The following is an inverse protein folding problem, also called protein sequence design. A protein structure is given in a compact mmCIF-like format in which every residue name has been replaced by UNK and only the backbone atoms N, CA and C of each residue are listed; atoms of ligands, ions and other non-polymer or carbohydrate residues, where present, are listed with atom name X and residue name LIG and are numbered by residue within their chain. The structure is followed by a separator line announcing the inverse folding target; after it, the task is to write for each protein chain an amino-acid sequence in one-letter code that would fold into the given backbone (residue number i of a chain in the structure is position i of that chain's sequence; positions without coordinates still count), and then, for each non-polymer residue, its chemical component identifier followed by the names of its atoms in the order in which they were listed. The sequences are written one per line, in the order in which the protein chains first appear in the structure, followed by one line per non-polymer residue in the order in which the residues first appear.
data_IF_608161979392
#
_entry.id   IF_608161979392
#
_cell.length_a   1.000
_cell.length_b   1.000
_cell.length_c   1.000
_cell.angle_alpha   90.00
_cell.angle_beta   90.00
_cell.angle_gamma   90.00
#
_symmetry.space_group_name_H-M   'P 1'
#
loop_
_entity.id
_entity.type
_entity.pdbx_description
1 polymer ?
#
# COMPACT_ATOMS: atom_id res chain seq x y z
N UNK A 1 -3.61 -17.25 -1.26
CA UNK A 1 -4.37 -16.56 -1.77
C UNK A 1 -4.86 -15.55 -1.11
N UNK A 2 -5.11 -14.14 -1.66
CA UNK A 2 -5.70 -12.54 -1.06
C UNK A 2 -6.61 -12.78 -0.81
N UNK A 3 -6.94 -12.71 0.77
CA UNK A 3 -8.13 -12.46 2.02
C UNK A 3 -8.92 -11.29 0.87
N UNK A 4 -9.98 -11.63 1.38
CA UNK A 4 -11.09 -10.22 0.99
C UNK A 4 -10.37 -9.02 1.87
N UNK A 5 -10.10 -9.13 3.09
CA UNK A 5 -9.36 -7.33 3.63
C UNK A 5 -8.00 -7.65 2.73
N UNK A 6 -7.40 -7.96 1.61
CA UNK A 6 -6.04 -7.57 1.67
C UNK A 6 -6.82 -7.33 -0.19
N UNK A 7 -8.01 -7.36 -0.52
CA UNK A 7 -8.71 -6.67 -1.85
C UNK A 7 -9.11 -5.32 -1.13
N UNK A 8 -10.14 -5.36 -0.12
CA UNK A 8 -10.16 -4.18 0.14
C UNK A 8 -9.33 -2.74 0.69
N UNK A 9 -8.06 -3.40 0.78
CA UNK A 9 -6.96 -2.40 1.12
C UNK A 9 -6.18 -1.86 -0.17
N UNK A 10 -6.06 -3.41 -1.00
CA UNK A 10 -5.31 -2.33 -2.53
C UNK A 10 -6.61 -1.48 -3.40
N UNK A 11 -7.60 -2.01 -3.00
CA UNK A 11 -8.86 -0.99 -3.22
C UNK A 11 -9.05 0.57 -2.75
N UNK A 12 -8.63 0.64 -1.73
CA UNK A 12 -8.70 1.62 -0.98
C UNK A 12 -6.96 2.35 -1.58
N UNK A 13 -6.17 1.37 -1.73
CA UNK A 13 -4.64 2.44 -2.05
C UNK A 13 -4.69 2.76 -3.38
N UNK A 14 -5.61 2.54 -4.25
CA UNK A 14 -5.87 2.72 -5.76
C UNK A 14 -6.49 3.62 -6.06
N UNK A 15 -7.33 4.16 -4.61
CA UNK A 15 -8.33 5.44 -4.85
C UNK A 15 -7.83 6.75 -4.17
N UNK A 16 -6.66 6.14 -3.22
CA UNK A 16 -6.10 7.12 -2.25
C UNK A 16 -5.26 8.15 -3.57
N UNK A 17 -5.50 9.71 -3.29
CA UNK A 17 -5.58 10.74 -3.68
C UNK A 17 -4.11 11.65 -3.37
N UNK A 18 -3.76 11.14 -2.21
CA UNK A 18 -2.84 12.02 -1.60
C UNK A 18 -1.53 10.85 -0.68
N UNK A 19 -1.11 11.84 0.08
CA UNK A 19 -0.06 10.76 0.78
C UNK A 19 -0.47 10.49 2.15
N UNK A 20 -1.56 11.15 2.76
CA UNK A 20 -2.32 11.18 4.25
C UNK A 20 -2.88 10.16 3.99
N UNK A 21 -3.78 9.97 3.04
CA UNK A 21 -5.03 9.01 2.80
C UNK A 21 -4.18 7.54 2.67
N UNK A 22 -3.11 7.17 2.31
CA UNK A 22 -2.01 6.50 2.19
C UNK A 22 -1.66 5.51 3.29
N UNK A 23 -1.30 6.76 4.31
CA UNK A 23 -0.72 6.46 5.52
C UNK A 23 -2.24 5.75 6.35
N UNK A 24 -3.34 6.34 6.53
CA UNK A 24 -4.20 5.87 7.31
C UNK A 24 -4.74 4.30 6.70
N UNK A 25 -4.91 4.23 5.48
CA UNK A 25 -5.04 2.83 5.10
C UNK A 25 -3.86 1.84 5.33
N UNK A 26 -2.52 2.33 5.58
CA UNK A 26 -0.96 1.56 5.82
C UNK A 26 -1.45 1.33 7.93
N UNK A 27 -1.64 2.63 8.35
CA UNK A 27 -2.15 2.79 9.60
C UNK A 27 -3.35 1.43 10.49
N UNK A 28 -4.12 1.32 9.70
CA UNK A 28 -5.50 0.45 9.59
C UNK A 28 -4.52 -0.93 9.89
N UNK A 29 -3.98 -1.46 9.45
CA UNK A 29 -3.11 -2.52 8.74
C UNK A 29 -2.31 -3.12 10.19
N UNK A 30 -2.86 -3.13 10.97
CA UNK A 30 -2.17 -4.10 12.51
C UNK A 30 -1.83 -5.63 12.48
N UNK A 31 -1.92 -6.25 11.21
CA UNK A 31 -1.73 -7.61 11.38
C UNK A 31 -0.20 -7.73 10.45
N UNK A 32 0.70 -8.48 10.90
CA UNK A 32 2.03 -8.57 10.48
C UNK A 32 2.07 -9.07 9.23
N UNK A 33 1.19 -10.16 9.05
CA UNK A 33 1.32 -11.16 8.05
C UNK A 33 0.45 -10.74 6.80
N UNK A 34 -0.99 -9.74 7.13
CA UNK A 34 -1.50 -8.84 5.93
C UNK A 34 0.04 -7.81 5.74
N UNK A 35 0.76 -7.34 6.31
CA UNK A 35 1.81 -6.18 5.88
C UNK A 35 2.54 -6.67 5.08
N UNK A 36 2.89 -8.20 5.43
CA UNK A 36 4.39 -8.49 4.32
C UNK A 36 3.66 -9.16 3.29
N UNK A 37 2.34 -9.35 3.27
CA UNK A 37 1.83 -9.74 1.80
C UNK A 37 1.25 -8.54 1.35
N UNK A 38 0.87 -7.60 1.71
CA UNK A 38 0.40 -6.06 0.90
C UNK A 38 2.00 -5.80 0.26
N UNK A 39 3.11 -5.88 1.11
CA UNK A 39 4.30 -5.55 0.73
C UNK A 39 5.08 -6.31 -0.41
N UNK A 40 4.50 -7.86 -0.46
CA UNK A 40 5.29 -8.46 -1.35
C UNK A 40 4.44 -8.44 -3.08
N UNK A 41 3.25 -7.71 -2.55
CA UNK A 41 2.18 -7.77 -3.95
C UNK A 41 2.51 -6.39 -4.26
N UNK A 42 3.08 -4.92 -3.15
CA UNK A 42 3.04 -3.61 -4.51
C UNK A 42 4.63 -4.35 -4.67
N UNK A 43 5.50 -4.53 -4.03
CA UNK A 43 7.20 -5.19 -4.94
C UNK A 43 6.78 -6.00 -6.18
N UNK A 44 5.80 -6.33 -6.68
CA UNK A 44 5.67 -7.45 -7.91
C UNK A 44 4.79 -6.33 -8.92
N UNK A 45 4.37 -5.45 -8.33
CA UNK A 45 3.53 -4.43 -9.58
C UNK A 45 4.42 -3.63 -10.57
N UNK A 46 3.96 -3.50 -11.35
CA UNK A 46 4.59 -2.49 -12.81
C UNK A 46 4.47 -1.24 -12.67
N UNK A 47 4.51 -0.16 -13.29
CA UNK A 47 4.76 0.85 -13.52
C UNK A 47 3.72 1.43 -14.42
N UNK A 48 3.74 0.10 -15.47
CA UNK A 48 3.18 0.29 -16.76
C UNK A 48 1.42 -0.33 -16.53
N UNK A 49 1.34 -0.90 -15.44
CA UNK A 49 -0.32 -0.98 -15.07
C UNK A 49 -1.21 -0.23 -14.91
N UNK A 50 -0.22 0.94 -14.00
CA UNK A 50 -1.24 1.88 -13.39
C UNK A 50 -0.74 3.01 -13.78
N UNK A 51 -1.86 4.13 -13.40
CA UNK A 51 -1.82 5.62 -13.50
C UNK A 51 -0.69 5.68 -12.63
N UNK A 52 -0.49 7.37 -12.76
CA UNK A 52 0.79 8.10 -12.27
C UNK A 52 0.32 7.95 -10.45
N UNK A 53 -0.81 8.29 -10.33
CA UNK A 53 -1.33 8.42 -8.85
C UNK A 53 -1.45 7.27 -8.08
N UNK A 54 -1.76 6.48 -8.92
CA UNK A 54 -2.03 4.80 -8.39
C UNK A 54 -0.88 3.78 -8.26
N UNK A 55 0.13 4.29 -8.87
CA UNK A 55 1.62 4.02 -8.82
C UNK A 55 2.15 4.82 -7.48
N UNK A 56 2.32 6.25 -7.66
CA UNK A 56 2.33 7.04 -6.88
C UNK A 56 2.08 6.43 -5.19
N UNK A 57 1.17 6.11 -5.02
CA UNK A 57 0.07 5.70 -3.45
C UNK A 57 1.01 4.21 -3.65
N UNK A 58 1.43 3.67 -4.45
CA UNK A 58 1.65 2.06 -4.21
C UNK A 58 3.00 2.41 -3.87
N UNK A 59 3.60 2.78 -4.36
CA UNK A 59 5.19 3.57 -3.84
C UNK A 59 5.15 3.32 -2.58
N UNK A 60 4.28 4.60 -1.98
CA UNK A 60 4.10 4.96 -0.74
C UNK A 60 3.93 4.46 0.39
N UNK A 61 3.07 3.46 -0.12
CA UNK A 61 2.47 2.48 0.98
C UNK A 61 3.29 1.38 0.93
N UNK A 62 4.60 0.87 0.42
CA UNK A 62 5.41 0.46 0.39
C UNK A 62 6.51 1.04 1.35
N UNK A 63 6.69 2.17 0.80
CA UNK A 63 7.77 3.27 2.06
C UNK A 63 7.77 3.31 3.23
N UNK A 64 6.15 2.75 3.74
CA UNK A 64 5.73 2.89 4.73
C UNK A 64 5.78 1.67 5.40
N UNK A 65 5.05 0.75 4.50
CA UNK A 65 5.37 -0.51 4.98
C UNK A 65 6.69 -1.09 5.60
N UNK A 66 8.04 -0.34 4.91
CA UNK A 66 9.26 -1.06 5.11
C UNK A 66 9.74 -0.05 6.48
N UNK A 67 8.73 0.58 7.41
CA UNK A 67 9.20 1.61 8.33
C UNK A 67 9.81 2.91 7.69
N UNK A 68 9.75 3.75 6.85
CA UNK A 68 10.64 4.42 6.67
C UNK A 68 10.88 5.75 7.48
N UNK A 69 12.04 5.94 8.44
CA UNK A 69 12.68 6.80 9.18
C UNK A 69 12.18 8.14 8.92
N UNK A 70 11.64 8.65 8.39
CA UNK A 70 10.98 10.00 8.27
C UNK A 70 9.63 10.45 8.73
N UNK A 71 9.32 9.21 9.33
CA UNK A 71 8.30 9.32 10.00
C UNK A 71 8.29 8.68 11.67
N UNK A 72 9.30 8.37 11.84
CA UNK A 72 9.55 8.39 13.67
C UNK A 72 10.11 9.75 14.10
#
# INVERSE_FOLDING_TARGET
MITEKHTSTIEALKQATDKQQVMQIISGITNDDMAAQLQTWLEQQSPLEWDSTQWSSFRYALICLRGCPELQ
#
